data_IF_101760363519
#
_entry.id   IF_101760363519
#
_cell.length_a   1.000
_cell.length_b   1.000
_cell.length_c   1.000
_cell.angle_alpha   90.00
_cell.angle_beta   90.00
_cell.angle_gamma   90.00
#
_symmetry.space_group_name_H-M   'P 1'
#
loop_
_entity.id
_entity.type
_entity.pdbx_description
1 polymer ?
#
# COMPACT_ATOMS: atom_id res chain seq x y z
N UNK A 1 30.73 -2.74 -6.61
CA UNK A 1 29.46 -3.45 -5.94
C UNK A 1 29.17 -2.07 -5.26
N UNK A 2 27.91 -1.42 -6.45
CA UNK A 2 27.68 0.18 -5.85
C UNK A 2 26.91 -0.54 -4.27
N UNK A 3 26.89 -0.19 -3.04
CA UNK A 3 26.02 -0.06 -2.41
C UNK A 3 24.33 0.51 -2.47
N UNK A 4 23.31 0.00 -3.63
CA UNK A 4 22.10 0.63 -3.33
C UNK A 4 21.63 0.84 -2.36
N UNK A 5 21.36 1.87 -2.15
CA UNK A 5 20.30 2.23 -0.90
C UNK A 5 19.38 0.96 -0.77
N UNK A 6 19.06 0.98 -0.13
CA UNK A 6 17.34 -0.15 0.36
C UNK A 6 15.88 1.10 0.75
N UNK A 7 15.23 0.75 0.62
CA UNK A 7 13.70 1.19 1.44
C UNK A 7 12.96 0.06 2.05
N UNK A 8 12.09 0.40 3.04
CA UNK A 8 10.85 -0.51 3.14
C UNK A 8 9.79 0.11 2.63
N UNK A 9 8.70 -1.37 2.30
CA UNK A 9 7.40 -1.15 2.12
C UNK A 9 6.44 -1.73 3.73
N UNK A 10 5.41 -1.35 4.16
CA UNK A 10 4.53 -2.09 5.39
C UNK A 10 3.87 -1.59 4.58
N UNK A 11 2.70 -2.86 4.99
CA UNK A 11 1.15 -2.87 4.98
C UNK A 11 0.80 -3.63 6.04
N UNK A 12 -0.57 -3.00 6.63
CA UNK A 12 -1.43 -3.56 7.72
C UNK A 12 -3.05 -3.52 6.90
N UNK A 13 -3.33 -4.84 7.34
CA UNK A 13 -4.93 -4.90 7.02
C UNK A 13 -5.60 -4.40 8.26
N UNK A 14 -6.41 -3.88 8.77
CA UNK A 14 -7.57 -4.20 9.69
C UNK A 14 -9.01 -3.98 9.54
N UNK A 15 -9.30 -4.78 10.04
CA UNK A 15 -11.09 -4.72 10.39
C UNK A 15 -11.63 -3.33 10.30
N UNK A 16 -12.82 -3.23 10.29
CA UNK A 16 -13.79 -1.86 10.64
C UNK A 16 -13.70 -1.40 11.73
N UNK A 17 -13.76 -2.81 12.97
CA UNK A 17 -13.30 -1.92 14.54
C UNK A 17 -11.69 -1.29 14.43
N UNK A 18 -11.29 -1.62 13.38
CA UNK A 18 -9.29 -1.29 13.71
C UNK A 18 -8.57 -2.64 14.02
N UNK A 19 -9.09 -3.95 14.55
CA UNK A 19 -8.55 -5.45 14.51
C UNK A 19 -7.43 -5.32 13.79
N UNK A 20 -5.86 -5.30 13.81
CA UNK A 20 -5.45 -6.03 12.64
C UNK A 20 -5.45 -7.48 12.27
N UNK A 21 -6.08 -7.74 10.84
CA UNK A 21 -6.16 -8.76 10.27
C UNK A 21 -4.83 -9.69 10.17
N UNK A 22 -4.21 -8.69 9.40
CA UNK A 22 -2.79 -9.11 8.72
C UNK A 22 -1.71 -8.17 8.19
N UNK A 23 -0.43 -8.25 8.15
CA UNK A 23 0.51 -7.48 8.15
C UNK A 23 1.53 -8.15 7.40
N UNK A 24 2.38 -6.78 6.57
CA UNK A 24 3.43 -7.59 5.68
C UNK A 24 4.38 -6.29 5.78
N UNK A 25 5.93 -7.08 6.13
CA UNK A 25 6.76 -6.10 5.60
C UNK A 25 7.55 -6.98 4.16
N UNK A 26 8.32 -5.36 3.53
CA UNK A 26 9.06 -6.15 2.29
C UNK A 26 10.43 -5.15 2.14
N UNK A 27 11.79 -5.57 1.93
CA UNK A 27 12.59 -4.53 1.51
C UNK A 27 12.80 -4.40 0.09
N UNK A 28 12.93 -3.52 -0.52
CA UNK A 28 13.20 -3.37 -1.89
C UNK A 28 14.62 -2.25 -2.27
N UNK A 29 14.53 -2.63 -3.68
CA UNK A 29 15.73 -1.30 -4.02
C UNK A 29 14.82 0.15 -3.68
N UNK A 30 15.81 1.35 -3.25
CA UNK A 30 15.81 2.60 -3.18
C UNK A 30 14.71 2.74 -4.26
N UNK A 31 13.88 3.12 -4.23
CA UNK A 31 13.40 4.16 -5.44
C UNK A 31 13.95 5.10 -5.96
N UNK A 32 13.56 5.81 -6.98
CA UNK A 32 13.98 6.88 -7.54
C UNK A 32 13.11 7.99 -6.74
N UNK A 33 12.54 8.07 -6.26
CA UNK A 33 11.49 9.21 -5.49
C UNK A 33 10.28 8.39 -4.33
N UNK A 34 9.95 9.12 -3.30
CA UNK A 34 9.45 9.16 -2.58
C UNK A 34 8.01 8.54 -2.95
N UNK A 35 7.16 9.21 -4.00
CA UNK A 35 6.05 9.08 -4.74
C UNK A 35 6.20 7.71 -5.38
N UNK A 36 7.42 7.21 -6.12
CA UNK A 36 7.27 5.82 -6.68
C UNK A 36 7.76 4.38 -5.42
N UNK A 37 8.04 5.09 -4.16
CA UNK A 37 8.31 3.97 -3.20
C UNK A 37 6.44 4.10 -2.57
N UNK A 38 5.48 5.13 -2.20
CA UNK A 38 4.38 4.87 -1.86
C UNK A 38 3.42 4.44 -3.33
N UNK A 39 3.63 4.71 -4.28
CA UNK A 39 3.20 3.79 -5.52
C UNK A 39 3.26 2.26 -5.58
N UNK A 40 4.40 2.10 -5.40
CA UNK A 40 4.92 0.80 -4.93
C UNK A 40 4.28 -0.10 -3.75
N UNK A 41 4.29 0.75 -2.44
CA UNK A 41 3.50 0.36 -1.32
C UNK A 41 2.19 0.29 -1.66
N UNK A 42 1.33 1.19 -2.23
CA UNK A 42 -0.30 0.98 -2.69
C UNK A 42 -0.14 -0.43 -3.45
N UNK A 43 0.73 -0.41 -4.42
CA UNK A 43 0.83 -1.99 -5.74
C UNK A 43 0.85 -3.22 -4.44
N UNK A 44 1.73 -3.10 -3.75
CA UNK A 44 1.95 -4.37 -3.15
C UNK A 44 0.88 -4.96 -2.00
N UNK A 45 0.25 -3.70 -1.77
CA UNK A 45 -1.13 -3.93 -0.57
C UNK A 45 -2.13 -4.19 -1.68
N UNK A 46 -2.59 -3.99 -2.76
CA UNK A 46 -3.62 -4.96 -3.74
C UNK A 46 -3.18 -6.48 -3.80
N UNK A 47 -2.11 -6.47 -4.14
CA UNK A 47 -1.56 -7.88 -4.33
C UNK A 47 -1.70 -8.62 -2.77
N UNK A 48 -1.15 -7.97 -1.70
CA UNK A 48 -1.45 -8.64 -0.19
C UNK A 48 -2.83 -8.58 -0.10
N UNK A 49 -3.68 -7.88 -0.46
CA UNK A 49 -5.13 -8.34 -0.27
C UNK A 49 -5.54 -9.84 -0.73
N UNK A 50 -5.29 -9.79 -2.13
CA UNK A 50 -5.57 -11.04 -3.53
C UNK A 50 -5.01 -12.21 -3.05
N UNK A 51 -3.72 -12.11 -2.24
CA UNK A 51 -2.76 -13.24 -1.22
C UNK A 51 -3.93 -13.30 -0.26
N UNK A 52 -4.77 -12.34 0.50
CA UNK A 52 -5.47 -12.81 1.66
C UNK A 52 -7.06 -13.48 1.45
N UNK A 53 -7.26 -13.50 -0.23
CA UNK A 53 -8.62 -13.31 -0.72
C UNK A 53 -9.62 -12.42 -0.03
N UNK A 54 -9.10 -11.11 0.36
CA UNK A 54 -10.04 -9.96 0.66
C UNK A 54 -10.32 -9.22 -0.77
N UNK A 55 -11.65 -8.65 -1.02
CA UNK A 55 -12.16 -7.89 -2.33
C UNK A 55 -12.47 -6.97 -1.99
N UNK A 56 -12.84 -6.40 -1.22
CA UNK A 56 -13.39 -5.11 -0.57
C UNK A 56 -12.55 -4.29 -0.05
N UNK A 57 -11.99 -3.13 -0.11
CA UNK A 57 -10.87 -2.28 1.23
C UNK A 57 -10.83 -0.98 0.31
N UNK A 58 -10.55 -0.16 1.53
CA UNK A 58 -10.33 1.19 1.04
C UNK A 58 -8.71 1.78 1.84
N UNK A 59 -8.19 1.56 0.62
CA UNK A 59 -6.13 2.35 0.55
C UNK A 59 -6.67 3.55 1.44
N UNK A 60 -5.69 3.70 2.18
CA UNK A 60 -5.55 4.99 3.38
C UNK A 60 -3.64 5.11 3.09
N UNK A 61 -3.51 6.14 2.37
CA UNK A 61 -1.83 6.67 2.72
C UNK A 61 -1.84 7.83 2.68
N UNK A 62 -0.22 8.37 2.99
CA UNK A 62 -0.06 10.04 3.63
C UNK A 62 0.69 10.54 2.00
N UNK A 63 0.84 10.09 1.18
CA UNK A 63 0.45 10.77 0.00
C UNK A 63 -0.49 10.98 -0.64
N UNK A 64 -0.68 12.43 -0.86
CA UNK A 64 -1.98 13.34 -1.31
C UNK A 64 -1.57 12.69 -3.19
N UNK A 65 -0.59 12.85 -3.56
CA UNK A 65 0.01 12.80 -4.93
C UNK A 65 0.11 11.79 -5.50
N UNK A 66 0.42 10.46 -4.45
CA UNK A 66 0.30 8.91 -5.18
C UNK A 66 -1.23 9.04 -4.71
N UNK A 67 -2.11 9.38 -3.99
CA UNK A 67 -3.41 8.73 -4.19
C UNK A 67 -4.41 9.45 -5.29
N UNK A 68 -3.53 10.57 -5.80
CA UNK A 68 -4.11 11.57 -6.59
C UNK A 68 -3.97 10.51 -7.88
N UNK A 69 -2.77 10.08 -8.03
CA UNK A 69 -2.09 9.63 -9.20
C UNK A 69 -3.25 8.27 -9.67
N UNK A 70 -3.43 7.25 -8.34
CA UNK A 70 -3.91 6.49 -8.27
C UNK A 70 -5.74 5.99 -8.79
N UNK A 71 -6.16 7.27 -7.89
CA UNK A 71 -7.26 7.74 -8.17
C UNK A 71 -8.30 8.06 -9.20
N UNK A 72 -7.61 8.88 -10.18
CA UNK A 72 -7.67 9.14 -11.50
C UNK A 72 -7.52 7.67 -12.63
N UNK A 73 -7.51 6.50 -12.43
CA UNK A 73 -7.85 5.55 -13.11
C UNK A 73 -9.27 4.87 -13.06
N UNK A 74 -10.00 4.87 -12.07
CA UNK A 74 -11.45 4.79 -11.70
C UNK A 74 -11.56 3.51 -11.13
N UNK A 75 -11.77 3.32 -10.04
CA UNK A 75 -12.90 1.93 -9.60
C UNK A 75 -13.63 2.53 -8.56
N UNK A 76 -15.47 2.42 -8.30
CA UNK A 76 -15.97 2.88 -7.15
C UNK A 76 -16.21 2.01 -6.49
N UNK A 77 -16.32 1.69 -4.93
CA UNK A 77 -17.29 1.20 -4.05
C UNK A 77 -16.75 0.92 -2.78
N UNK A 78 -17.02 1.09 -1.99
CA UNK A 78 -16.60 1.41 -0.34
C UNK A 78 -16.72 0.12 0.77
N UNK A 79 -15.39 0.28 0.98
CA UNK A 79 -15.16 -0.28 2.70
C UNK A 79 -14.50 -1.32 3.19
N UNK A 80 -13.32 -1.09 3.84
CA UNK A 80 -12.60 -1.74 4.81
C UNK A 80 -11.32 -0.79 4.98
N UNK A 81 -11.01 -0.24 6.36
CA UNK A 81 -9.82 0.85 6.29
C UNK A 81 -8.60 0.52 6.34
N UNK A 82 -7.83 0.87 5.37
CA UNK A 82 -6.39 0.25 5.48
C UNK A 82 -4.87 1.49 5.51
N UNK A 83 -4.04 1.22 6.38
CA UNK A 83 -3.21 2.26 6.50
C UNK A 83 -1.83 1.65 6.19
N UNK A 84 -1.37 2.32 5.39
CA UNK A 84 0.48 2.09 4.55
C UNK A 84 1.14 3.16 5.63
N UNK A 85 2.14 2.06 5.55
CA UNK A 85 3.44 2.40 6.53
C UNK A 85 4.59 2.71 5.52
#
# INVERSE_FOLDING_TARGET
MQLLGAAGIGVVVRDSTGEVLAAMSEIIPLPSSVVVLETLAARRAVVFLKELNLHISIFEGDSEESISAIKNQSIHHPSVVLWVI
#
